data_IF_123184343045
#
_entry.id   IF_123184343045
#
_cell.length_a   1.000
_cell.length_b   1.000
_cell.length_c   1.000
_cell.angle_alpha   90.00
_cell.angle_beta   90.00
_cell.angle_gamma   90.00
#
_symmetry.space_group_name_H-M   'P 1'
#
loop_
_entity.id
_entity.type
_entity.pdbx_description
1 polymer ?
#
# COMPACT_ATOMS: atom_id res chain seq x y z
N UNK A 1 29.53 -21.42 34.34
CA UNK A 1 28.30 -21.90 35.14
C UNK A 1 28.43 -20.32 35.74
N UNK A 2 27.19 -19.89 35.63
CA UNK A 2 25.97 -20.05 36.50
C UNK A 2 26.46 -20.13 38.09
N UNK A 3 26.18 -18.79 39.46
CA UNK A 3 25.06 -17.80 39.16
C UNK A 3 25.33 -16.50 40.49
N UNK A 4 25.19 -15.14 40.66
CA UNK A 4 23.64 -15.18 40.84
C UNK A 4 24.00 -13.60 40.35
N UNK A 5 22.60 -12.57 41.26
CA UNK A 5 23.07 -11.31 41.81
C UNK A 5 22.70 -10.31 41.04
N UNK A 6 21.90 -9.37 40.77
CA UNK A 6 20.79 -8.98 41.39
C UNK A 6 21.13 -7.31 41.85
N UNK A 7 20.77 -5.98 41.32
CA UNK A 7 20.34 -4.69 41.73
C UNK A 7 19.47 -4.41 41.69
N UNK A 8 18.63 -3.96 42.66
CA UNK A 8 17.19 -3.27 42.76
C UNK A 8 17.65 -1.91 42.67
N UNK A 9 16.97 -0.83 42.26
CA UNK A 9 17.40 0.64 41.41
C UNK A 9 16.19 1.39 41.31
N UNK A 10 14.96 2.44 41.83
CA UNK A 10 14.38 3.27 41.32
C UNK A 10 14.08 3.75 40.59
N UNK A 11 12.74 3.41 39.50
CA UNK A 11 11.97 4.76 38.91
C UNK A 11 12.48 5.96 39.09
N UNK A 12 13.01 6.69 37.92
CA UNK A 12 13.07 7.94 37.69
C UNK A 12 11.92 8.27 37.39
N UNK A 13 10.62 9.09 37.95
CA UNK A 13 9.63 10.31 37.41
C UNK A 13 9.75 11.60 37.49
N UNK A 14 10.13 12.01 36.28
CA UNK A 14 10.21 13.80 36.40
C UNK A 14 9.38 14.23 35.13
N UNK A 15 8.63 15.08 36.00
CA UNK A 15 7.38 15.48 35.36
C UNK A 15 7.20 17.44 35.45
N UNK A 16 7.23 17.38 33.89
CA UNK A 16 6.96 18.61 33.33
C UNK A 16 8.49 19.74 33.07
N UNK A 17 8.39 20.72 32.13
CA UNK A 17 6.88 21.49 30.93
C UNK A 17 7.69 21.76 30.20
N UNK A 18 7.14 22.26 29.00
CA UNK A 18 6.98 22.95 28.02
C UNK A 18 7.54 22.43 26.16
N UNK A 19 6.49 22.33 25.36
CA UNK A 19 6.90 22.39 24.50
C UNK A 19 7.53 21.53 23.33
N UNK A 20 6.47 20.35 22.93
CA UNK A 20 6.94 19.56 21.54
C UNK A 20 5.97 20.40 20.28
N UNK A 21 6.67 21.25 19.95
CA UNK A 21 5.96 21.93 18.84
C UNK A 21 6.62 20.95 17.49
N UNK A 22 5.03 20.28 16.98
CA UNK A 22 5.67 19.23 16.03
C UNK A 22 5.36 20.23 14.92
N UNK A 23 6.96 20.28 14.51
CA UNK A 23 7.42 20.71 13.26
C UNK A 23 7.04 19.49 12.29
N UNK A 24 6.24 19.65 11.59
CA UNK A 24 5.94 18.38 10.24
C UNK A 24 6.94 18.80 9.04
N UNK A 25 8.20 18.11 9.23
CA UNK A 25 9.12 18.58 8.24
C UNK A 25 10.23 17.61 7.94
N UNK A 26 10.26 16.71 9.15
CA UNK A 26 10.75 15.56 9.59
C UNK A 26 10.38 14.46 8.23
N UNK A 27 9.16 14.37 8.04
CA UNK A 27 7.89 13.07 7.50
C UNK A 27 8.25 13.05 6.14
N UNK A 28 9.15 13.13 5.59
CA UNK A 28 9.28 13.35 4.08
C UNK A 28 10.95 12.46 3.68
N UNK A 29 12.05 12.65 4.65
CA UNK A 29 12.77 12.62 4.51
C UNK A 29 13.04 10.60 4.74
N UNK A 30 12.68 10.07 5.41
CA UNK A 30 12.46 8.45 5.83
C UNK A 30 11.35 7.86 4.97
N UNK A 31 10.76 8.59 4.20
CA UNK A 31 9.74 7.80 3.76
C UNK A 31 10.33 7.18 2.53
N UNK A 32 9.20 5.40 2.35
CA UNK A 32 9.73 4.75 1.39
C UNK A 32 8.97 5.14 0.22
N UNK A 33 10.03 4.56 -1.32
CA UNK A 33 9.37 4.39 -2.53
C UNK A 33 8.26 3.69 -2.92
N UNK A 34 7.66 2.98 -2.20
CA UNK A 34 6.23 2.51 -1.83
C UNK A 34 5.37 3.80 -1.47
N UNK A 35 5.76 4.15 0.15
CA UNK A 35 4.51 5.46 0.30
C UNK A 35 4.83 6.45 -0.09
N UNK A 36 5.62 6.84 -0.90
CA UNK A 36 5.90 7.96 -1.76
C UNK A 36 5.11 7.91 -3.12
N UNK A 37 4.74 6.70 -3.06
CA UNK A 37 3.69 6.83 -4.92
C UNK A 37 2.14 6.33 -3.90
N UNK A 38 2.14 5.70 -2.82
CA UNK A 38 0.57 5.54 -2.35
C UNK A 38 0.15 7.14 -2.12
N UNK A 39 0.95 8.16 -1.65
CA UNK A 39 0.60 9.20 -1.38
C UNK A 39 0.27 10.24 -2.73
N UNK A 40 0.89 9.91 -3.73
CA UNK A 40 1.00 10.09 -4.84
C UNK A 40 -0.55 10.04 -5.64
N UNK A 41 -0.72 8.63 -5.66
CA UNK A 41 -1.67 8.19 -6.28
C UNK A 41 -3.40 8.64 -5.83
N UNK A 42 -3.41 8.36 -4.07
CA UNK A 42 -4.40 8.28 -3.52
C UNK A 42 -4.36 10.34 -3.28
N UNK A 43 -3.37 11.22 -3.03
CA UNK A 43 -3.79 12.63 -3.22
C UNK A 43 -4.17 13.09 -4.74
N UNK A 44 -3.90 12.33 -5.59
CA UNK A 44 -4.53 12.63 -7.16
C UNK A 44 -5.63 12.73 -6.83
N UNK A 45 -6.56 11.46 -6.49
CA UNK A 45 -7.69 10.96 -6.03
C UNK A 45 -8.56 11.59 -5.21
N UNK A 46 -8.02 11.73 -4.63
CA UNK A 46 -8.61 12.76 -3.77
C UNK A 46 -9.15 14.36 -4.21
N UNK A 47 -7.54 14.44 -4.92
CA UNK A 47 -8.31 15.56 -5.88
C UNK A 47 -9.40 15.78 -7.25
N UNK A 48 -9.36 14.77 -7.54
CA UNK A 48 -10.72 13.62 -8.57
C UNK A 48 -11.65 14.01 -7.30
N UNK A 49 -11.85 13.26 -7.12
CA UNK A 49 -13.43 13.12 -5.96
C UNK A 49 -13.66 14.69 -5.56
N UNK A 50 -12.83 15.24 -4.93
CA UNK A 50 -13.27 17.38 -4.88
C UNK A 50 -13.57 17.94 -5.98
N UNK A 51 -13.32 17.62 -7.51
CA UNK A 51 -13.79 18.03 -8.38
C UNK A 51 -15.14 17.62 -8.70
N UNK A 52 -15.98 16.28 -8.83
CA UNK A 52 -16.95 15.22 -9.11
C UNK A 52 -17.05 14.74 -7.98
N UNK A 53 -17.71 15.07 -6.68
CA UNK A 53 -18.37 14.34 -5.51
C UNK A 53 -19.86 13.68 -5.78
N UNK A 54 -19.94 13.30 -6.99
CA UNK A 54 -21.17 12.75 -7.51
C UNK A 54 -20.71 11.07 -7.42
N UNK A 55 -22.17 10.20 -7.53
CA UNK A 55 -20.99 8.70 -7.79
C UNK A 55 -20.50 9.03 -8.65
N UNK A 56 -20.97 9.23 -9.94
CA UNK A 56 -20.37 9.11 -11.34
C UNK A 56 -18.95 9.27 -11.47
N UNK A 57 -18.49 10.87 -10.73
CA UNK A 57 -17.54 11.32 -10.67
C UNK A 57 -16.24 10.43 -9.54
N UNK A 58 -17.42 10.07 -8.15
CA UNK A 58 -16.31 8.76 -7.43
C UNK A 58 -15.91 7.43 -7.75
N UNK A 59 -16.77 6.90 -9.30
CA UNK A 59 -16.36 6.10 -9.75
C UNK A 59 -15.32 6.01 -10.69
N UNK A 60 -15.68 7.56 -11.79
CA UNK A 60 -14.73 7.58 -12.53
C UNK A 60 -13.36 8.00 -11.75
N UNK A 61 -12.91 8.33 -10.86
CA UNK A 61 -11.99 8.63 -10.21
C UNK A 61 -11.25 7.72 -9.52
N UNK A 62 -11.93 6.29 -8.94
CA UNK A 62 -11.81 5.19 -8.23
C UNK A 62 -11.18 4.57 -9.34
N UNK A 63 -11.60 4.21 -10.93
CA UNK A 63 -11.30 3.96 -12.19
C UNK A 63 -10.04 4.06 -12.67
N UNK A 64 -9.79 5.95 -12.59
CA UNK A 64 -8.35 6.26 -12.89
C UNK A 64 -7.41 5.21 -12.07
N UNK A 65 -7.67 5.87 -10.76
CA UNK A 65 -6.48 5.34 -9.51
C UNK A 65 -6.04 3.91 -9.94
N UNK A 66 -7.05 2.73 -10.26
CA UNK A 66 -7.01 1.59 -10.15
C UNK A 66 -5.93 1.43 -11.53
N UNK A 67 -6.14 2.50 -12.91
CA UNK A 67 -5.31 1.93 -14.00
C UNK A 67 -3.97 2.46 -13.72
N UNK A 68 -4.19 3.53 -12.65
CA UNK A 68 -2.59 3.86 -12.08
C UNK A 68 -1.65 3.00 -11.51
N UNK A 69 -2.78 2.05 -10.35
CA UNK A 69 -1.97 1.19 -9.54
C UNK A 69 -1.25 0.06 -10.26
N UNK A 70 -2.44 -0.29 -11.15
CA UNK A 70 -1.62 -1.51 -12.20
C UNK A 70 -0.36 -1.34 -13.18
N UNK A 71 -0.67 0.22 -13.27
CA UNK A 71 0.74 0.44 -14.16
C UNK A 71 2.21 0.58 -12.98
N UNK A 72 1.89 1.13 -11.42
CA UNK A 72 2.92 0.86 -10.80
C UNK A 72 3.14 -0.45 -10.07
N UNK A 73 2.50 -1.72 -10.43
CA UNK A 73 2.10 -2.97 -10.22
C UNK A 73 3.30 -3.37 -11.44
N UNK A 74 3.01 -3.59 -12.47
CA UNK A 74 3.65 -3.63 -13.42
C UNK A 74 5.31 -2.94 -13.66
N UNK A 75 5.53 -1.64 -13.12
CA UNK A 75 6.57 -1.11 -12.93
C UNK A 75 7.47 -1.80 -11.87
N UNK A 76 6.79 -2.12 -10.77
CA UNK A 76 7.50 -2.91 -9.73
C UNK A 76 8.11 -4.40 -9.93
N UNK A 77 6.95 -4.87 -10.76
CA UNK A 77 7.48 -6.38 -11.13
C UNK A 77 8.55 -6.31 -12.10
N UNK A 78 8.59 -4.99 -13.29
CA UNK A 78 9.53 -5.34 -14.34
C UNK A 78 10.88 -4.81 -13.53
N UNK A 79 11.17 -3.89 -12.57
CA UNK A 79 12.30 -3.63 -11.85
C UNK A 79 13.01 -4.99 -10.69
N UNK A 80 12.15 -6.29 -10.20
CA UNK A 80 12.49 -6.59 -9.79
C UNK A 80 12.96 -7.77 -10.19
N UNK A 81 12.49 -8.22 -11.90
CA UNK A 81 12.63 -9.18 -12.76
C UNK A 81 14.23 -8.59 -13.33
N UNK A 82 14.87 -7.82 -13.39
CA UNK A 82 16.33 -7.18 -13.41
C UNK A 82 17.43 -7.64 -12.23
N UNK A 83 17.02 -7.17 -11.14
CA UNK A 83 17.48 -7.48 -9.96
C UNK A 83 17.74 -8.57 -9.44
N UNK A 84 16.86 -9.64 -9.97
CA UNK A 84 16.61 -11.07 -9.06
C UNK A 84 17.90 -11.58 -10.19
N UNK A 85 18.83 -13.02 -9.40
CA UNK A 85 18.90 -14.07 -10.53
C UNK A 85 17.94 -14.85 -11.05
N UNK A 86 18.26 -15.97 -11.80
CA UNK A 86 17.21 -16.43 -12.84
C UNK A 86 16.34 -17.48 -12.04
N UNK A 87 16.64 -18.06 -10.59
CA UNK A 87 15.93 -18.73 -9.79
C UNK A 87 15.12 -17.80 -9.40
N UNK A 88 15.46 -16.41 -8.37
CA UNK A 88 14.24 -15.63 -8.07
C UNK A 88 13.35 -14.90 -8.99
N UNK A 89 14.36 -14.49 -10.47
CA UNK A 89 12.71 -14.61 -11.85
C UNK A 89 12.01 -15.42 -11.75
N UNK A 90 12.44 -16.61 -11.81
CA UNK A 90 11.33 -17.73 -11.94
C UNK A 90 10.44 -17.87 -11.15
N UNK A 91 10.61 -17.65 -9.95
CA UNK A 91 9.66 -17.51 -8.61
C UNK A 91 9.01 -16.53 -8.50
N UNK A 92 9.43 -15.14 -8.89
CA UNK A 92 8.29 -14.52 -9.37
C UNK A 92 7.51 -14.30 -10.26
N UNK A 93 8.36 -14.69 -11.08
CA UNK A 93 7.22 -14.71 -12.27
C UNK A 93 5.95 -16.04 -12.09
N UNK A 94 5.70 -17.08 -11.31
CA UNK A 94 5.25 -17.83 -11.05
C UNK A 94 4.48 -16.96 -10.25
N UNK A 95 5.07 -16.52 -8.82
CA UNK A 95 4.11 -16.00 -7.82
C UNK A 95 3.27 -14.57 -8.63
N UNK A 96 3.73 -14.27 -9.30
CA UNK A 96 3.01 -13.28 -10.42
C UNK A 96 1.68 -13.79 -11.65
N UNK A 97 1.88 -14.83 -11.83
CA UNK A 97 0.95 -15.43 -12.25
C UNK A 97 -0.63 -15.95 -11.41
N UNK A 98 -0.29 -16.69 -10.20
CA UNK A 98 -0.85 -16.85 -9.57
C UNK A 98 -0.88 -16.07 -8.91
N UNK A 99 -0.52 -15.25 -8.09
CA UNK A 99 -1.36 -13.58 -7.65
C UNK A 99 -2.56 -13.31 -8.74
N UNK A 100 -2.63 -12.71 -10.22
CA UNK A 100 -3.47 -12.75 -10.99
C UNK A 100 -4.68 -13.27 -11.50
N UNK A 101 -4.64 -14.79 -10.76
CA UNK A 101 -5.43 -15.98 -10.50
C UNK A 101 -6.45 -15.46 -9.78
N UNK A 102 -5.14 -14.79 -8.05
CA UNK A 102 -6.31 -14.86 -6.95
C UNK A 102 -6.75 -13.32 -7.34
N UNK A 103 -6.52 -12.12 -7.64
CA UNK A 103 -6.91 -11.03 -7.97
C UNK A 103 -7.82 -11.15 -8.92
N UNK A 104 -8.19 -11.97 -9.73
CA UNK A 104 -9.33 -12.29 -10.73
C UNK A 104 -10.69 -13.32 -9.86
N UNK A 105 -10.19 -13.78 -8.84
CA UNK A 105 -10.87 -14.48 -8.12
C UNK A 105 -11.81 -13.66 -7.04
N UNK A 106 -10.50 -12.70 -6.45
CA UNK A 106 -11.00 -11.90 -5.24
C UNK A 106 -11.97 -11.00 -6.13
N UNK A 107 -12.18 -10.53 -6.95
CA UNK A 107 -12.55 -9.31 -7.85
C UNK A 107 -14.23 -10.19 -8.54
N UNK A 108 -14.19 -11.31 -8.62
CA UNK A 108 -15.60 -11.82 -8.31
C UNK A 108 -16.05 -12.17 -7.32
N UNK A 109 -15.52 -12.49 -6.04
CA UNK A 109 -15.72 -12.25 -4.86
C UNK A 109 -16.13 -10.63 -4.10
N UNK A 110 -15.90 -10.02 -4.66
CA UNK A 110 -16.33 -8.43 -4.72
C UNK A 110 -17.62 -8.13 -4.87
N UNK A 111 -17.66 -8.45 -6.68
CA UNK A 111 -18.63 -8.32 -7.18
C UNK A 111 -19.78 -9.54 -6.65
N UNK A 112 -19.26 -10.32 -6.24
CA UNK A 112 -20.29 -10.91 -5.52
C UNK A 112 -21.09 -10.18 -3.88
N UNK A 113 -20.14 -9.88 -3.39
CA UNK A 113 -20.25 -9.19 -2.30
C UNK A 113 -21.42 -7.94 -2.42
N UNK A 114 -20.65 -7.11 -3.39
CA UNK A 114 -21.48 -5.88 -3.87
C UNK A 114 -22.55 -5.89 -4.23
N UNK A 115 -23.01 -7.26 -4.76
CA UNK A 115 -23.99 -7.16 -6.02
C UNK A 115 -25.90 -7.14 -4.81
N UNK A 116 -25.27 -7.67 -3.58
CA UNK A 116 -26.34 -7.76 -2.83
C UNK A 116 -27.00 -6.22 -1.99
N UNK A 117 -26.00 -5.30 -2.52
CA UNK A 117 -26.25 -4.16 -2.12
C UNK A 117 -26.91 -2.74 -2.82
N UNK A 118 -28.02 -2.15 -1.83
CA UNK A 118 -28.84 -1.12 -3.08
C UNK A 118 -28.52 0.06 -2.81
N UNK A 119 -28.87 1.12 -4.28
CA UNK A 119 -28.30 2.30 -4.16
C UNK A 119 -26.81 2.19 -5.30
N UNK A 120 -26.52 3.46 -5.90
CA UNK A 120 -25.91 3.63 -6.48
C UNK A 120 -24.14 3.87 -5.48
N UNK A 121 -24.44 4.40 -4.54
CA UNK A 121 -23.27 4.58 -3.56
C UNK A 121 -22.13 3.32 -3.85
N UNK A 122 -22.93 2.00 -3.68
CA UNK A 122 -21.54 1.09 -3.60
C UNK A 122 -21.22 0.37 -4.80
N UNK A 123 -21.38 2.09 -5.63
CA UNK A 123 -20.60 1.32 -7.05
C UNK A 123 -19.50 2.23 -7.26
N UNK A 124 -18.85 3.01 -6.48
CA UNK A 124 -17.86 3.32 -6.78
C UNK A 124 -16.74 2.64 -5.10
N UNK A 125 -17.45 1.83 -4.04
CA UNK A 125 -16.97 1.62 -2.90
C UNK A 125 -16.43 0.30 -2.83
N UNK A 126 -17.19 -0.68 -4.27
CA UNK A 126 -16.61 -2.08 -4.79
C UNK A 126 -15.47 -1.69 -5.77
N UNK A 127 -15.25 -0.56 -6.71
CA UNK A 127 -13.62 -0.80 -6.99
C UNK A 127 -12.89 -0.08 -6.41
N UNK A 128 -12.78 1.05 -4.88
CA UNK A 128 -11.95 0.96 -4.03
C UNK A 128 -11.57 -0.26 -3.43
N UNK A 129 -12.43 -1.18 -3.03
CA UNK A 129 -12.18 -2.76 -3.11
C UNK A 129 -11.33 -3.77 -3.67
N UNK A 130 -11.57 -3.06 -5.18
CA UNK A 130 -10.59 -3.53 -6.35
C UNK A 130 -9.18 -2.61 -6.26
N UNK A 131 -9.64 -2.25 -6.09
CA UNK A 131 -8.26 -0.93 -6.07
C UNK A 131 -7.13 -1.40 -4.84
N UNK A 132 -7.92 -1.41 -3.80
CA UNK A 132 -6.67 -2.23 -2.91
C UNK A 132 -6.19 -3.51 -2.90
N UNK A 133 -6.69 -3.92 -3.45
CA UNK A 133 -6.21 -5.53 -4.15
C UNK A 133 -5.18 -5.04 -4.66
N UNK A 134 -4.37 -4.27 -5.94
CA UNK A 134 -3.63 -3.75 -6.55
C UNK A 134 -2.67 -3.06 -6.17
N UNK A 135 -2.82 -2.31 -5.37
CA UNK A 135 -2.18 -1.46 -4.10
C UNK A 135 -1.38 -2.38 -3.60
N UNK A 136 -2.20 -3.07 -2.86
CA UNK A 136 -1.27 -3.86 -1.78
C UNK A 136 -0.29 -4.61 -2.48
N UNK A 137 0.00 -5.26 -3.63
CA UNK A 137 0.57 -6.36 -4.33
C UNK A 137 1.71 -5.11 -4.90
N UNK A 138 1.32 -3.75 -5.34
CA UNK A 138 2.51 -2.69 -5.84
C UNK A 138 3.71 -2.32 -4.47
N UNK A 139 2.64 -2.14 -3.19
CA UNK A 139 3.48 -1.57 -2.26
C UNK A 139 4.59 -3.15 -1.65
N UNK A 140 3.90 -4.11 -1.45
CA UNK A 140 4.65 -5.72 -1.47
C UNK A 140 6.10 -5.96 -2.53
N UNK A 141 5.49 -5.14 -3.87
CA UNK A 141 6.95 -5.67 -4.92
C UNK A 141 7.80 -4.62 -4.97
N UNK A 142 7.29 -3.15 -4.21
CA UNK A 142 8.26 -2.08 -3.52
C UNK A 142 9.16 -2.35 -2.61
N UNK A 143 8.41 -3.19 -2.05
CA UNK A 143 9.25 -3.33 -0.39
C UNK A 143 10.25 -4.59 -0.81
N UNK A 144 10.08 -5.75 -1.51
CA UNK A 144 11.16 -6.20 -2.06
C UNK A 144 12.18 -5.55 -2.85
N UNK A 145 11.73 -4.37 -3.37
CA UNK A 145 13.16 -3.81 -4.02
C UNK A 145 13.97 -2.56 -3.24
N UNK A 146 13.09 -2.20 -1.98
CA UNK A 146 14.18 -2.00 -0.85
C UNK A 146 14.71 -2.71 -0.21
N UNK A 147 14.71 -4.13 0.05
CA UNK A 147 15.64 -4.97 0.94
C UNK A 147 16.54 -5.59 -0.11
N UNK A 148 16.10 -5.63 -1.90
CA UNK A 148 17.19 -5.85 -2.08
C UNK A 148 18.50 -4.82 -2.96
N UNK A 149 17.77 -3.31 -2.24
CA UNK A 149 19.31 -2.34 -2.28
C UNK A 149 19.48 -2.09 -1.20
N UNK A 150 19.77 -2.73 -0.08
CA UNK A 150 20.53 -2.96 1.15
C UNK A 150 21.60 -3.87 0.83
N UNK A 151 22.25 -4.52 -0.39
CA UNK A 151 23.05 -5.27 -0.71
C UNK A 151 24.60 -5.01 -0.52
#
# INVERSE_FOLDING_TARGET
MRKLLLILGLVFFVVGTTGVSSTRASDSADESPGDKIKRRIEKKQEDCVEKDSSTVGMRTCAEAAYVEWDREMNIAYKALMKELPVEGQNALREAQREWIKYRDKEFEAIDGVYSQMEGTMWIPIRIESRVRVVRERVLMLRHYLEILSER
#
